data_IF_306147125582
#
_entry.id   IF_306147125582
#
_cell.length_a   1.000
_cell.length_b   1.000
_cell.length_c   1.000
_cell.angle_alpha   90.00
_cell.angle_beta   90.00
_cell.angle_gamma   90.00
#
_symmetry.space_group_name_H-M   'P 1'
#
loop_
_entity.id
_entity.type
_entity.pdbx_description
1 polymer ?
#
# COMPACT_ATOMS: atom_id res chain seq x y z
N UNK A 1 20.28 9.86 7.65
CA UNK A 1 20.62 9.26 5.96
C UNK A 1 19.06 8.53 5.86
N UNK A 2 18.98 8.37 4.32
CA UNK A 2 18.12 7.98 4.07
C UNK A 2 18.10 6.18 3.70
N UNK A 3 17.49 5.96 4.26
CA UNK A 3 17.37 4.04 3.96
C UNK A 3 15.95 3.84 2.91
N UNK A 4 16.42 2.69 2.38
CA UNK A 4 15.34 2.09 1.39
C UNK A 4 15.24 0.30 1.91
N UNK A 5 14.62 -0.17 2.02
CA UNK A 5 14.17 -1.53 2.62
C UNK A 5 13.68 -2.69 1.40
N UNK A 6 14.17 -3.18 0.85
CA UNK A 6 13.89 -4.39 -0.03
C UNK A 6 13.09 -5.46 0.50
N UNK A 7 11.76 -5.66 0.11
CA UNK A 7 11.29 -7.06 0.83
C UNK A 7 11.17 -8.11 -0.49
N UNK A 8 11.48 -9.70 -0.26
CA UNK A 8 11.31 -10.39 -1.09
C UNK A 8 10.22 -11.28 -0.88
N UNK A 9 9.19 -11.92 -1.79
CA UNK A 9 8.33 -12.31 -1.50
C UNK A 9 8.53 -13.66 -2.25
N UNK A 10 8.51 -14.76 -1.36
CA UNK A 10 8.62 -16.59 -1.99
C UNK A 10 7.27 -16.86 -3.16
N UNK A 11 6.43 -16.60 -3.13
CA UNK A 11 5.02 -16.59 -3.14
C UNK A 11 4.34 -15.35 -4.27
N UNK A 12 3.61 -15.47 -5.13
CA UNK A 12 2.80 -15.06 -6.11
C UNK A 12 1.10 -15.24 -5.67
N UNK A 13 1.10 -15.30 -4.45
CA UNK A 13 -0.06 -15.98 -4.25
C UNK A 13 -1.68 -14.75 -4.26
N UNK A 14 -2.19 -14.55 -5.26
CA UNK A 14 -3.61 -13.86 -5.14
C UNK A 14 -5.00 -14.07 -3.83
N UNK A 15 -4.49 -13.35 -3.50
CA UNK A 15 -6.10 -13.38 -2.19
C UNK A 15 -7.15 -12.38 -2.05
N UNK A 16 -8.42 -12.80 -2.01
CA UNK A 16 -9.20 -11.40 -1.92
C UNK A 16 -8.83 -10.45 -2.92
N UNK A 17 -8.43 -11.25 -4.38
CA UNK A 17 -8.35 -10.00 -5.41
C UNK A 17 -6.81 -9.30 -5.25
N UNK A 18 -6.26 -9.24 -4.53
CA UNK A 18 -5.13 -8.65 -3.94
C UNK A 18 -3.66 -9.67 -4.45
N UNK A 19 -3.02 -9.17 -5.32
CA UNK A 19 -1.73 -9.54 -5.00
C UNK A 19 -0.13 -9.92 -4.29
N UNK A 20 0.24 -11.09 -3.87
CA UNK A 20 0.93 -11.11 -2.68
C UNK A 20 1.92 -9.61 -2.07
N UNK A 21 2.43 -8.94 -3.44
CA UNK A 21 2.71 -7.48 -2.82
C UNK A 21 1.98 -6.21 -2.29
N UNK A 22 0.42 -6.41 -2.62
CA UNK A 22 -0.47 -5.70 -1.86
C UNK A 22 -0.73 -6.29 -0.50
N UNK A 23 -1.01 -7.30 -0.70
CA UNK A 23 -0.98 -7.94 0.43
C UNK A 23 -0.06 -7.73 1.81
N UNK A 24 0.68 -7.66 1.46
CA UNK A 24 2.40 -7.46 2.43
C UNK A 24 2.30 -5.81 2.95
N UNK A 25 1.82 -4.66 2.08
CA UNK A 25 1.93 -3.56 1.95
C UNK A 25 0.70 -3.10 3.05
N UNK A 26 -0.27 -4.18 2.64
CA UNK A 26 -1.13 -3.62 3.91
C UNK A 26 -0.71 -4.00 4.98
N UNK A 27 0.13 -5.16 5.13
CA UNK A 27 0.62 -5.50 6.57
C UNK A 27 1.72 -4.37 7.04
N UNK A 28 2.54 -3.78 6.37
CA UNK A 28 3.67 -2.83 6.54
C UNK A 28 3.16 -1.70 6.78
N UNK A 29 2.14 -1.25 6.09
CA UNK A 29 1.14 0.29 6.37
C UNK A 29 0.32 0.04 7.85
N UNK A 30 0.37 -1.03 8.25
CA UNK A 30 -0.55 -1.29 9.32
C UNK A 30 0.14 -1.21 10.91
N UNK A 31 1.51 -2.07 10.37
CA UNK A 31 2.78 -1.81 11.08
C UNK A 31 3.46 -0.52 11.46
N UNK A 32 3.69 -0.02 10.78
CA UNK A 32 4.16 1.23 10.46
C UNK A 32 3.09 2.45 11.09
N UNK A 33 2.23 2.35 10.83
CA UNK A 33 1.15 3.20 11.68
C UNK A 33 0.80 3.03 13.23
N UNK A 34 1.28 1.59 13.45
CA UNK A 34 0.74 1.59 14.85
C UNK A 34 2.19 1.57 15.78
N UNK A 35 3.44 1.84 14.75
CA UNK A 35 4.62 1.85 15.79
C UNK A 35 4.29 4.11 15.14
N UNK A 36 3.80 4.58 15.27
CA UNK A 36 3.51 5.81 15.58
C UNK A 36 3.55 6.83 13.99
N UNK A 37 4.32 5.98 13.45
CA UNK A 37 4.20 6.72 11.96
C UNK A 37 3.63 6.70 11.22
N UNK A 38 3.75 8.05 10.12
CA UNK A 38 3.44 8.44 9.04
C UNK A 38 3.35 7.59 8.01
N UNK A 39 2.47 7.02 6.97
CA UNK A 39 2.93 5.82 6.16
C UNK A 39 2.12 6.75 4.80
N UNK A 40 2.88 6.85 3.95
CA UNK A 40 2.30 6.99 2.63
C UNK A 40 2.62 5.57 1.78
N UNK A 41 1.25 5.26 1.25
CA UNK A 41 1.57 4.11 0.03
C UNK A 41 1.44 4.89 -1.19
N UNK A 42 2.41 4.30 -2.37
CA UNK A 42 2.51 5.07 -3.80
C UNK A 42 2.15 3.97 -4.73
N UNK A 43 1.17 4.32 -4.97
CA UNK A 43 0.45 3.22 -6.26
C UNK A 43 0.76 3.64 -7.45
N UNK A 44 0.51 2.65 -8.33
CA UNK A 44 1.02 2.51 -10.08
C UNK A 44 -0.28 3.35 -10.66
N UNK A 45 -1.10 3.00 -10.17
CA UNK A 45 -2.73 3.73 -10.69
C UNK A 45 -3.95 3.89 -9.73
N UNK A 46 -4.99 4.39 -9.84
CA UNK A 46 -5.96 4.92 -8.82
C UNK A 46 -6.70 4.01 -8.59
N UNK A 47 -6.94 2.75 -9.49
CA UNK A 47 -7.49 1.21 -9.19
C UNK A 47 -6.86 0.59 -8.40
N UNK A 48 -5.57 0.30 -8.42
CA UNK A 48 -4.81 -0.05 -7.24
C UNK A 48 -4.95 0.54 -6.07
N UNK A 49 -5.28 2.10 -5.76
CA UNK A 49 -5.31 2.75 -4.71
C UNK A 49 -6.58 2.59 -4.14
N UNK A 50 -7.64 2.32 -5.17
CA UNK A 50 -9.12 1.69 -4.59
C UNK A 50 -9.18 0.70 -3.66
N UNK A 51 -8.55 -0.29 -4.55
CA UNK A 51 -8.35 -1.82 -4.15
C UNK A 51 -7.67 -1.64 -2.72
N UNK A 52 -6.36 -1.05 -2.58
CA UNK A 52 -5.70 -0.67 -1.05
C UNK A 52 -6.31 -0.35 -0.51
N UNK A 53 -7.32 0.57 -0.48
CA UNK A 53 -8.05 1.39 0.42
C UNK A 53 -8.46 0.16 1.16
N UNK A 54 -9.80 -0.12 0.17
CA UNK A 54 -10.85 -1.61 0.11
C UNK A 54 -10.28 -2.27 1.18
N UNK A 55 -9.24 -2.71 0.57
CA UNK A 55 -8.06 -3.72 1.43
C UNK A 55 -7.35 -3.27 3.08
N UNK A 56 -7.58 -2.59 3.14
CA UNK A 56 -6.74 -1.19 4.61
C UNK A 56 -7.86 -1.77 5.33
N UNK A 57 -9.17 -1.20 4.71
CA UNK A 57 -10.64 -1.32 5.78
C UNK A 57 -10.89 -2.60 6.01
N UNK A 58 -10.89 -3.72 5.18
CA UNK A 58 -11.53 -5.05 5.33
C UNK A 58 -10.85 -5.90 6.22
N UNK A 59 -9.60 -5.70 6.16
CA UNK A 59 -8.73 -6.89 7.09
C UNK A 59 -7.92 -6.63 8.27
N UNK A 60 -8.71 -4.76 8.68
CA UNK A 60 -8.22 -5.11 10.35
C UNK A 60 -8.99 -4.36 11.02
N UNK A 61 -10.42 -4.98 11.64
CA UNK A 61 -11.89 -4.90 11.86
C UNK A 61 -11.53 -4.22 12.88
N UNK A 62 -10.47 -3.73 14.10
CA UNK A 62 -10.33 -3.45 14.72
C UNK A 62 -9.22 -1.94 14.95
N UNK A 63 -8.65 -1.51 14.18
CA UNK A 63 -7.36 -0.39 14.88
C UNK A 63 -7.34 0.84 13.57
N UNK A 64 -8.08 0.73 12.49
CA UNK A 64 -7.53 1.82 11.30
C UNK A 64 -8.47 2.91 10.97
N UNK A 65 -8.78 3.81 11.47
CA UNK A 65 -9.53 5.14 11.65
C UNK A 65 -8.72 5.97 11.27
N UNK A 66 -7.50 5.82 10.79
CA UNK A 66 -6.22 7.29 10.53
C UNK A 66 -4.93 6.90 9.50
N UNK A 67 -5.63 5.89 8.44
CA UNK A 67 -4.86 5.68 7.11
C UNK A 67 -4.85 6.71 6.25
N UNK A 68 -5.22 7.71 6.12
CA UNK A 68 -5.64 8.69 4.66
C UNK A 68 -4.36 7.94 3.74
N UNK A 69 -5.15 7.15 2.67
CA UNK A 69 -4.27 6.69 1.53
C UNK A 69 -4.08 8.16 0.65
N UNK A 70 -3.42 8.84 0.65
CA UNK A 70 -3.09 9.91 -0.34
C UNK A 70 -3.32 9.15 -2.12
N UNK A 71 -3.49 8.78 -2.40
CA UNK A 71 -3.57 8.72 -3.61
C UNK A 71 -3.57 9.99 -5.16
N UNK A 72 -1.89 10.70 -4.28
CA UNK A 72 -1.43 11.33 -5.80
C UNK A 72 -1.09 11.13 -6.53
N UNK A 73 -1.28 10.26 -7.70
CA UNK A 73 -1.39 9.44 -8.82
C UNK A 73 -0.10 10.24 -9.55
N UNK A 74 0.86 9.61 -9.79
CA UNK A 74 2.09 9.35 -10.78
C UNK A 74 1.91 9.59 -12.01
N UNK A 75 0.45 10.03 -12.67
CA UNK A 75 0.09 9.99 -13.81
C UNK A 75 1.23 10.77 -14.82
N UNK A 76 1.81 11.75 -14.30
CA UNK A 76 2.66 12.56 -15.56
C UNK A 76 4.24 12.72 -15.40
N UNK A 77 4.71 11.81 -15.91
CA UNK A 77 6.02 11.70 -16.30
C UNK A 77 6.80 10.89 -17.60
N UNK A 78 5.78 10.31 -18.37
CA UNK A 78 6.25 9.60 -19.55
C UNK A 78 5.43 10.07 -20.84
N UNK A 79 5.71 10.96 -21.01
CA UNK A 79 5.48 11.49 -22.32
C UNK A 79 5.47 13.19 -23.01
N UNK A 80 6.81 13.34 -23.43
CA UNK A 80 7.48 13.43 -24.31
C UNK A 80 8.57 13.65 -24.16
N UNK A 81 9.98 13.79 -24.75
CA UNK A 81 10.52 14.14 -26.04
C UNK A 81 10.33 15.29 -26.19
#
# INVERSE_FOLDING_TARGET
MKNATFYLLDNDTHQDGLSAVEQLVCEIAAERWRAGKRVLIACEDEQQAIRLDEALWARRRRVLYRITCLAKGRAAAHRSR
#
